data_IF_803332299904
#
_entry.id   IF_803332299904
#
_cell.length_a   1.000
_cell.length_b   1.000
_cell.length_c   1.000
_cell.angle_alpha   90.00
_cell.angle_beta   90.00
_cell.angle_gamma   90.00
#
_symmetry.space_group_name_H-M   'P 1'
#
loop_
_entity.id
_entity.type
_entity.pdbx_description
1 polymer ?
#
# COMPACT_ATOMS: atom_id res chain seq x y z
N UNK A 1 29.13 -45.54 11.77
CA UNK A 1 28.39 -44.70 11.73
C UNK A 1 29.41 -43.07 11.60
N UNK A 2 29.72 -42.01 10.76
CA UNK A 2 30.95 -41.02 10.17
C UNK A 2 30.60 -40.62 11.51
N UNK A 3 31.91 -39.81 12.19
CA UNK A 3 31.87 -38.95 13.26
C UNK A 3 31.23 -37.69 12.03
N UNK A 4 30.53 -36.82 13.39
CA UNK A 4 30.27 -35.43 13.11
C UNK A 4 31.16 -34.44 12.39
N UNK A 5 32.33 -34.06 12.90
CA UNK A 5 32.92 -33.73 12.56
C UNK A 5 33.48 -33.90 11.37
N UNK A 6 33.79 -35.12 10.99
CA UNK A 6 34.32 -35.71 9.55
C UNK A 6 33.03 -35.48 7.97
N UNK A 7 31.87 -35.67 8.75
CA UNK A 7 30.71 -35.25 7.77
C UNK A 7 30.54 -33.90 7.76
N UNK A 8 30.89 -32.97 8.63
CA UNK A 8 30.86 -31.46 8.16
C UNK A 8 31.89 -30.90 6.97
N UNK A 9 33.68 -31.90 7.26
CA UNK A 9 34.38 -31.38 6.44
C UNK A 9 33.89 -32.16 5.09
N UNK A 10 33.05 -33.14 4.89
CA UNK A 10 32.84 -33.57 3.60
C UNK A 10 31.48 -32.52 3.33
N UNK A 11 31.04 -31.68 3.80
CA UNK A 11 30.16 -30.78 3.59
C UNK A 11 30.95 -29.69 3.04
N UNK A 12 31.73 -29.24 3.27
CA UNK A 12 32.26 -27.82 3.73
C UNK A 12 33.23 -28.18 2.12
N UNK A 13 33.81 -29.08 1.55
CA UNK A 13 34.28 -29.61 0.33
C UNK A 13 32.73 -29.22 -0.93
N UNK A 14 31.83 -29.81 -0.44
CA UNK A 14 30.70 -29.77 -1.62
C UNK A 14 30.12 -28.36 -1.62
N UNK A 15 30.08 -27.66 -0.60
CA UNK A 15 30.30 -26.33 -0.20
C UNK A 15 31.18 -25.43 -1.17
N UNK A 16 32.46 -25.34 -0.98
CA UNK A 16 33.04 -25.09 -2.09
C UNK A 16 33.22 -25.20 -3.29
N UNK A 17 32.48 -26.23 -3.72
CA UNK A 17 32.40 -26.68 -5.49
C UNK A 17 31.41 -26.28 -5.92
N UNK A 18 30.17 -25.90 -5.02
CA UNK A 18 28.88 -25.29 -5.55
C UNK A 18 28.72 -23.99 -5.54
N UNK A 19 30.22 -23.14 -4.78
CA UNK A 19 30.38 -21.67 -5.20
C UNK A 19 30.58 -21.21 -5.58
N UNK A 20 31.92 -22.30 -6.78
CA UNK A 20 32.94 -22.21 -7.46
C UNK A 20 31.74 -22.64 -8.70
N UNK A 21 30.82 -23.49 -8.85
CA UNK A 21 29.94 -23.74 -10.26
C UNK A 21 28.63 -22.65 -9.98
N UNK A 22 28.72 -21.90 -9.10
CA UNK A 22 27.95 -20.94 -9.28
C UNK A 22 28.12 -19.66 -10.00
N UNK A 23 29.45 -19.45 -9.52
CA UNK A 23 29.99 -18.31 -10.02
C UNK A 23 30.54 -18.69 -11.20
N UNK A 24 30.71 -19.95 -11.66
CA UNK A 24 31.29 -20.18 -13.00
C UNK A 24 29.61 -19.55 -13.98
N UNK A 25 28.67 -20.53 -13.23
CA UNK A 25 27.19 -20.19 -13.78
C UNK A 25 26.33 -18.41 -14.45
N UNK A 26 27.05 -17.65 -12.88
CA UNK A 26 27.18 -16.24 -13.17
C UNK A 26 27.51 -15.72 -14.48
N UNK A 27 28.91 -15.83 -14.45
CA UNK A 27 29.51 -15.06 -15.74
C UNK A 27 29.18 -15.85 -16.83
N UNK A 28 28.56 -17.18 -17.40
CA UNK A 28 27.35 -17.55 -17.90
C UNK A 28 26.29 -16.73 -18.66
N UNK A 29 25.72 -16.33 -17.19
CA UNK A 29 24.72 -15.39 -16.86
C UNK A 29 25.29 -13.96 -18.13
N UNK A 30 25.96 -13.68 -17.83
CA UNK A 30 26.26 -12.34 -18.05
C UNK A 30 26.42 -12.43 -20.20
N UNK A 31 27.01 -13.50 -20.26
CA UNK A 31 27.51 -14.16 -22.04
C UNK A 31 25.75 -14.00 -22.33
N UNK A 32 25.10 -14.52 -21.91
CA UNK A 32 23.38 -14.54 -22.07
C UNK A 32 22.75 -13.21 -22.43
N UNK A 33 23.55 -12.60 -20.97
CA UNK A 33 22.36 -10.70 -21.27
C UNK A 33 22.99 -9.93 -22.43
N UNK A 34 24.26 -10.05 -22.59
CA UNK A 34 24.78 -9.21 -23.57
C UNK A 34 24.56 -9.83 -24.72
N UNK A 35 24.13 -11.29 -25.20
CA UNK A 35 23.64 -11.60 -26.35
C UNK A 35 22.04 -11.32 -26.98
N UNK A 36 21.00 -11.18 -25.14
CA UNK A 36 20.00 -10.61 -25.37
C UNK A 36 19.79 -9.30 -25.66
N UNK A 37 20.58 -8.41 -25.38
CA UNK A 37 20.87 -7.03 -25.29
C UNK A 37 21.15 -6.71 -26.79
N UNK A 38 22.16 -7.70 -27.44
CA UNK A 38 21.94 -7.27 -28.88
C UNK A 38 20.86 -7.49 -30.05
N UNK A 39 20.43 -9.03 -29.35
CA UNK A 39 19.18 -9.20 -30.22
C UNK A 39 18.06 -9.16 -29.61
N UNK A 40 17.31 -8.13 -29.04
CA UNK A 40 16.25 -8.01 -28.33
C UNK A 40 15.80 -8.55 -27.66
N UNK A 41 16.27 -9.99 -27.32
CA UNK A 41 15.58 -10.69 -27.07
C UNK A 41 15.18 -10.86 -25.27
N UNK A 42 14.09 -11.49 -24.96
CA UNK A 42 13.55 -11.21 -23.08
C UNK A 42 14.49 -11.98 -22.54
N UNK A 43 14.23 -11.10 -21.71
CA UNK A 43 15.11 -12.03 -20.11
C UNK A 43 14.46 -13.32 -19.40
N UNK A 44 13.29 -12.93 -19.11
CA UNK A 44 12.22 -14.17 -18.79
C UNK A 44 11.54 -14.86 -19.59
N UNK A 45 12.03 -16.30 -20.15
CA UNK A 45 11.45 -17.27 -20.69
C UNK A 45 11.06 -18.52 -19.95
N UNK A 46 9.92 -18.25 -19.82
CA UNK A 46 8.90 -19.43 -19.16
C UNK A 46 9.30 -20.82 -19.66
N UNK A 47 8.76 -21.02 -20.80
CA UNK A 47 8.53 -22.11 -21.27
C UNK A 47 10.17 -23.01 -21.10
N UNK A 48 11.20 -21.88 -21.87
CA UNK A 48 12.62 -22.50 -21.50
C UNK A 48 13.25 -22.39 -20.07
N UNK A 49 12.80 -22.30 -18.86
CA UNK A 49 12.88 -22.05 -17.28
C UNK A 49 12.45 -23.71 -17.47
N UNK A 50 10.69 -23.75 -17.55
CA UNK A 50 10.39 -25.03 -16.82
C UNK A 50 10.74 -26.00 -17.71
N UNK A 51 10.94 -26.28 -18.93
CA UNK A 51 11.89 -27.08 -19.61
C UNK A 51 13.15 -28.04 -18.93
N UNK A 52 13.79 -26.84 -18.61
CA UNK A 52 15.36 -26.72 -17.78
C UNK A 52 14.87 -27.59 -16.09
N UNK A 53 13.97 -27.00 -15.36
CA UNK A 53 13.29 -27.39 -14.06
C UNK A 53 13.06 -29.07 -14.40
N UNK A 54 12.59 -28.78 -15.15
CA UNK A 54 11.51 -30.55 -15.45
C UNK A 54 12.90 -31.45 -15.55
N UNK A 55 14.07 -31.30 -16.48
CA UNK A 55 14.47 -32.09 -16.71
C UNK A 55 15.58 -32.00 -15.69
N UNK A 56 16.36 -31.10 -14.49
CA UNK A 56 17.21 -31.06 -13.36
C UNK A 56 16.53 -31.88 -12.42
N UNK A 57 15.31 -31.78 -12.44
CA UNK A 57 14.06 -33.14 -11.37
C UNK A 57 14.00 -34.40 -11.83
N UNK A 58 14.47 -34.43 -12.89
CA UNK A 58 14.89 -35.98 -13.54
C UNK A 58 16.12 -36.78 -13.26
N UNK A 59 17.10 -35.96 -12.47
CA UNK A 59 18.01 -36.28 -12.48
C UNK A 59 18.65 -36.86 -10.85
N UNK A 60 17.04 -36.51 -9.90
CA UNK A 60 16.72 -36.43 -8.45
C UNK A 60 16.78 -38.40 -8.08
N UNK A 61 17.48 -38.42 -6.85
CA UNK A 61 16.69 -39.89 -6.48
C UNK A 61 15.84 -40.15 -5.55
N UNK A 62 15.10 -38.76 -5.12
CA UNK A 62 14.39 -39.41 -4.18
C UNK A 62 13.16 -38.54 -4.83
N UNK A 63 12.15 -38.40 -4.06
CA UNK A 63 10.97 -36.99 -4.20
C UNK A 63 11.49 -35.47 -3.52
N UNK A 64 12.11 -36.18 -2.44
CA UNK A 64 13.02 -34.68 -1.41
C UNK A 64 13.12 -34.14 -1.97
N UNK A 65 14.38 -34.71 -2.61
CA UNK A 65 15.42 -33.69 -3.33
C UNK A 65 15.26 -33.90 -4.71
N UNK A 66 14.33 -34.37 -5.53
CA UNK A 66 13.40 -33.89 -6.35
C UNK A 66 12.87 -32.71 -6.15
N UNK A 67 12.04 -32.34 -5.07
CA UNK A 67 11.76 -31.01 -5.07
C UNK A 67 13.04 -29.64 -4.49
N UNK A 68 13.95 -29.56 -3.89
CA UNK A 68 14.46 -29.66 -3.15
C UNK A 68 15.40 -29.14 -4.18
N UNK A 69 15.83 -29.68 -5.59
CA UNK A 69 16.65 -29.73 -6.88
C UNK A 69 15.65 -28.40 -7.68
N UNK A 70 14.30 -28.67 -7.39
CA UNK A 70 13.34 -27.36 -8.12
C UNK A 70 13.51 -26.22 -7.45
N UNK A 71 13.52 -26.33 -6.40
CA UNK A 71 13.50 -24.60 -5.36
C UNK A 71 14.78 -24.27 -5.50
N UNK A 72 15.61 -25.12 -5.66
CA UNK A 72 17.42 -24.38 -5.69
C UNK A 72 17.35 -23.46 -6.98
N UNK A 73 17.25 -24.77 -8.19
CA UNK A 73 17.39 -24.01 -9.40
C UNK A 73 16.38 -22.92 -9.52
N UNK A 74 15.20 -22.78 -9.59
CA UNK A 74 14.84 -21.49 -9.65
C UNK A 74 14.90 -20.48 -8.78
N UNK A 75 15.73 -20.88 -7.68
CA UNK A 75 16.34 -19.31 -7.11
C UNK A 75 17.87 -19.29 -7.92
N UNK A 76 18.42 -20.30 -8.35
CA UNK A 76 19.86 -19.73 -9.34
C UNK A 76 18.57 -19.11 -10.62
N UNK A 77 17.75 -19.50 -11.01
CA UNK A 77 17.56 -18.77 -12.18
C UNK A 77 16.94 -16.71 -12.28
N UNK A 78 16.43 -17.13 -11.11
CA UNK A 78 15.72 -15.91 -10.73
C UNK A 78 16.81 -14.85 -10.36
N UNK A 79 18.18 -15.42 -9.80
CA UNK A 79 19.63 -14.46 -9.71
C UNK A 79 20.38 -14.48 -11.09
N UNK A 80 20.12 -15.40 -11.73
CA UNK A 80 20.39 -15.59 -13.23
C UNK A 80 19.55 -14.03 -13.86
N UNK A 81 18.19 -14.12 -13.69
CA UNK A 81 17.44 -12.79 -14.25
C UNK A 81 17.47 -10.96 -13.87
N UNK A 82 18.07 -11.34 -12.34
CA UNK A 82 18.54 -10.16 -12.13
C UNK A 82 19.46 -9.52 -12.46
N UNK A 83 20.44 -10.48 -12.41
CA UNK A 83 22.10 -10.01 -13.04
C UNK A 83 21.70 -9.41 -14.32
N UNK A 84 21.16 -10.37 -15.37
CA UNK A 84 20.43 -9.99 -16.49
C UNK A 84 20.08 -8.70 -17.09
N UNK A 85 18.67 -7.89 -16.13
CA UNK A 85 18.25 -7.11 -15.79
C UNK A 85 19.17 -6.03 -15.07
N UNK A 86 19.99 -6.11 -14.24
CA UNK A 86 20.94 -4.99 -14.22
C UNK A 86 22.15 -4.72 -15.08
N UNK A 87 22.37 -5.96 -15.60
CA UNK A 87 23.45 -5.66 -17.38
C UNK A 87 22.41 -4.70 -18.60
N UNK A 88 21.17 -4.85 -18.28
CA UNK A 88 20.04 -4.30 -19.42
C UNK A 88 20.24 -3.18 -19.02
N UNK A 89 19.67 -2.27 -17.70
CA UNK A 89 19.85 -1.36 -17.26
C UNK A 89 20.84 -0.56 -17.55
N UNK A 90 22.41 -1.35 -17.22
CA UNK A 90 23.52 -0.37 -17.18
C UNK A 90 24.20 -0.15 -18.80
N UNK A 91 23.02 -0.38 -19.13
CA UNK A 91 23.59 -0.56 -20.76
C UNK A 91 22.51 0.22 -21.69
N UNK A 92 21.43 1.04 -20.83
CA UNK A 92 20.72 2.06 -20.64
C UNK A 92 19.15 1.54 -21.33
N UNK A 93 19.07 0.16 -21.26
CA UNK A 93 17.80 -0.19 -21.65
C UNK A 93 17.08 0.03 -20.42
N UNK A 94 16.48 0.80 -19.93
CA UNK A 94 15.36 0.62 -19.30
C UNK A 94 14.12 0.79 -19.38
N UNK A 95 12.97 0.42 -18.62
CA UNK A 95 11.91 -0.03 -18.70
C UNK A 95 11.06 1.46 -19.27
N UNK A 96 9.82 1.90 -19.65
CA UNK A 96 9.24 2.86 -19.84
C UNK A 96 9.41 3.46 -19.18
N UNK A 97 9.46 5.21 -19.04
CA UNK A 97 9.42 6.05 -18.31
C UNK A 97 7.91 6.49 -18.32
N UNK A 98 7.17 6.02 -17.23
CA UNK A 98 5.91 5.69 -17.03
C UNK A 98 6.04 6.99 -16.12
N UNK A 99 6.43 8.09 -15.20
CA UNK A 99 5.88 8.87 -14.83
C UNK A 99 7.13 10.38 -15.05
N UNK A 100 6.58 11.25 -14.97
CA UNK A 100 7.52 12.47 -15.39
C UNK A 100 7.50 13.22 -14.18
N UNK A 101 9.00 13.68 -14.27
CA UNK A 101 9.73 13.94 -12.92
C UNK A 101 9.33 15.99 -12.67
N UNK A 102 8.86 16.22 -11.56
CA UNK A 102 8.51 17.68 -11.42
C UNK A 102 9.32 18.07 -10.42
N UNK A 103 9.80 18.60 -9.97
CA UNK A 103 10.49 19.75 -9.06
C UNK A 103 9.36 19.93 -7.90
N UNK A 104 8.39 20.54 -8.37
CA UNK A 104 7.37 20.76 -6.81
C UNK A 104 5.86 20.28 -7.21
N UNK A 105 5.08 19.86 -6.61
CA UNK A 105 3.46 19.93 -6.69
C UNK A 105 3.37 21.48 -6.50
N UNK A 106 3.02 21.94 -7.64
CA UNK A 106 1.81 23.37 -7.75
C UNK A 106 0.78 23.10 -7.63
N UNK A 107 0.28 23.26 -5.84
CA UNK A 107 -1.11 23.13 -6.20
C UNK A 107 -2.00 24.61 -5.55
N UNK A 108 -1.08 25.52 -6.20
CA UNK A 108 -1.42 26.79 -5.66
C UNK A 108 -2.95 27.80 -6.39
N UNK A 109 -3.39 27.29 -7.81
CA UNK A 109 -4.51 27.31 -8.22
C UNK A 109 -5.31 25.61 -8.39
N UNK A 110 -5.10 24.57 -7.69
CA UNK A 110 -5.58 23.49 -7.69
C UNK A 110 -7.01 22.92 -6.79
N UNK A 111 -7.87 22.69 -7.33
CA UNK A 111 -9.42 22.07 -6.59
C UNK A 111 -8.69 21.10 -5.99
N UNK A 112 -9.10 20.90 -4.86
CA UNK A 112 -9.01 19.51 -4.04
C UNK A 112 -10.39 18.98 -3.67
N UNK A 113 -10.60 17.76 -3.88
CA UNK A 113 -11.70 16.96 -3.08
C UNK A 113 -11.36 15.93 -1.76
N UNK A 114 -12.58 16.64 -1.02
CA UNK A 114 -12.02 14.95 -0.11
C UNK A 114 -13.27 14.47 0.16
N UNK A 115 -13.69 13.26 0.91
CA UNK A 115 -14.81 12.80 1.12
C UNK A 115 -15.12 13.23 2.86
N UNK A 116 -16.47 13.27 2.97
CA UNK A 116 -17.17 13.63 3.80
C UNK A 116 -17.80 14.98 4.09
N UNK A 117 -17.71 15.55 4.78
CA UNK A 117 -18.08 16.96 5.19
C UNK A 117 -17.37 17.78 6.34
N UNK A 118 -17.58 19.21 6.51
CA UNK A 118 -16.63 19.72 6.74
C UNK A 118 -16.63 19.69 8.66
N UNK A 119 -15.18 19.44 8.66
CA UNK A 119 -14.86 18.73 9.57
C UNK A 119 -14.42 17.40 9.88
N UNK A 120 -14.43 17.00 8.80
CA UNK A 120 -13.96 15.39 8.61
C UNK A 120 -13.06 15.07 9.04
N UNK A 121 -11.75 14.27 9.05
CA UNK A 121 -10.26 14.02 9.37
C UNK A 121 -9.67 14.01 7.51
N UNK A 122 -10.81 13.55 7.11
CA UNK A 122 -10.14 13.89 5.72
C UNK A 122 -9.40 15.32 5.11
N UNK A 123 -10.57 15.92 5.53
CA UNK A 123 -10.50 17.56 5.33
C UNK A 123 -9.37 17.90 6.31
N UNK A 124 -9.17 17.58 7.51
CA UNK A 124 -8.09 17.76 8.55
C UNK A 124 -6.45 17.31 7.74
N UNK A 125 -6.66 16.24 6.84
CA UNK A 125 -5.48 15.88 6.36
C UNK A 125 -5.21 16.39 5.19
N UNK A 126 -6.24 17.17 4.71
CA UNK A 126 -5.94 17.97 2.99
C UNK A 126 -5.18 19.42 3.59
N UNK A 127 -5.87 20.19 4.58
CA UNK A 127 -5.60 21.15 5.44
C UNK A 127 -4.17 20.87 5.83
N UNK A 128 -3.69 20.17 6.10
CA UNK A 128 -2.29 20.05 6.68
C UNK A 128 -1.30 19.89 5.59
N UNK A 129 -2.21 19.87 4.67
CA UNK A 129 -0.87 18.77 3.48
C UNK A 129 -0.68 20.31 2.33
N UNK A 130 -1.96 20.77 2.21
CA UNK A 130 -2.24 21.66 1.27
C UNK A 130 -2.21 23.37 1.49
N UNK A 131 -2.51 23.52 2.83
CA UNK A 131 -3.00 24.58 3.76
C UNK A 131 -4.46 24.84 3.91
N UNK A 132 -4.29 25.42 4.82
CA UNK A 132 -5.92 25.88 5.90
C UNK A 132 -6.93 26.56 4.37
N UNK A 133 -6.62 27.13 3.43
CA UNK A 133 -7.53 28.39 2.51
C UNK A 133 -6.92 27.44 1.26
N UNK A 134 -6.75 26.44 1.27
CA UNK A 134 -6.84 26.12 -0.11
C UNK A 134 -7.98 25.56 -1.37
N UNK A 135 -8.24 25.69 -2.68
CA UNK A 135 -9.82 25.73 -3.40
C UNK A 135 -9.91 24.40 -2.99
N UNK A 136 -10.80 24.29 -1.71
CA UNK A 136 -11.29 22.63 -1.85
C UNK A 136 -12.75 22.57 -1.67
N UNK A 137 -13.55 21.54 -2.12
CA UNK A 137 -14.85 20.99 -1.83
C UNK A 137 -15.02 19.67 -1.40
N UNK A 138 -16.61 19.01 -0.96
CA UNK A 138 -16.40 17.80 -0.75
C UNK A 138 -17.36 17.26 -1.20
N UNK A 139 -17.23 15.69 -1.10
CA UNK A 139 -18.37 14.79 -1.79
C UNK A 139 -18.73 13.69 -0.82
N UNK A 140 -19.59 13.04 -1.23
CA UNK A 140 -20.40 11.99 -0.88
C UNK A 140 -19.85 10.69 -0.14
N UNK A 141 -18.82 10.01 -1.28
CA UNK A 141 -18.11 8.72 -1.32
C UNK A 141 -16.68 8.78 -1.63
N UNK A 142 -15.72 8.18 -1.66
CA UNK A 142 -14.92 7.98 -2.19
C UNK A 142 -14.60 7.82 -3.36
N UNK A 143 -15.42 6.99 -3.78
CA UNK A 143 -15.85 7.01 -5.53
C UNK A 143 -15.63 8.45 -5.93
N UNK A 144 -17.11 9.43 -5.62
CA UNK A 144 -17.48 10.51 -6.18
C UNK A 144 -15.95 10.89 -5.90
N UNK A 145 -14.87 10.89 -5.27
CA UNK A 145 -13.85 11.79 -5.18
C UNK A 145 -12.77 11.56 -6.55
N UNK A 146 -12.81 10.11 -6.41
CA UNK A 146 -12.23 9.49 -7.75
C UNK A 146 -12.58 10.00 -9.06
N UNK A 147 -13.82 10.29 -9.02
CA UNK A 147 -14.63 10.64 -10.42
C UNK A 147 -14.31 12.04 -10.34
N UNK A 148 -14.34 12.90 -9.21
CA UNK A 148 -14.43 13.84 -9.64
C UNK A 148 -12.32 14.37 -10.63
N UNK A 149 -11.98 13.47 -9.86
CA UNK A 149 -10.53 14.03 -10.82
C UNK A 149 -10.46 13.17 -12.37
N UNK A 150 -10.99 12.02 -12.51
CA UNK A 150 -11.37 11.97 -13.93
C UNK A 150 -11.92 12.39 -14.61
N UNK A 151 -12.49 13.39 -13.93
CA UNK A 151 -13.70 14.78 -14.80
C UNK A 151 -13.03 15.93 -15.33
N UNK A 152 -11.75 15.68 -14.43
CA UNK A 152 -11.65 17.00 -14.50
C UNK A 152 -12.06 18.19 -14.36
N UNK A 153 -13.19 17.94 -12.86
CA UNK A 153 -13.59 18.53 -11.60
C UNK A 153 -12.27 18.89 -10.48
N UNK A 154 -11.67 18.22 -10.14
CA UNK A 154 -10.58 18.55 -9.02
C UNK A 154 -9.18 17.62 -9.80
N UNK A 155 -8.45 18.08 -9.00
CA UNK A 155 -6.92 18.06 -9.50
C UNK A 155 -6.02 17.24 -8.61
N UNK A 156 -6.68 17.55 -7.29
CA UNK A 156 -6.31 15.89 -6.05
C UNK A 156 -7.35 15.69 -5.18
N UNK A 157 -7.45 14.12 -5.03
CA UNK A 157 -8.30 13.70 -3.93
C UNK A 157 -7.45 13.75 -2.64
N UNK A 158 -7.68 13.48 -1.48
CA UNK A 158 -7.33 13.10 -0.34
C UNK A 158 -8.06 12.05 0.08
N UNK A 159 -7.53 10.95 0.43
CA UNK A 159 -8.26 9.64 0.80
C UNK A 159 -7.44 8.77 1.65
N UNK A 160 -8.45 8.18 2.92
CA UNK A 160 -7.63 7.38 3.84
C UNK A 160 -7.23 5.97 3.01
N UNK A 161 -6.16 5.51 3.55
CA UNK A 161 -5.84 4.08 3.19
C UNK A 161 -5.67 3.03 4.11
N UNK A 162 -5.25 3.64 5.54
CA UNK A 162 -4.99 2.93 6.41
C UNK A 162 -5.53 3.51 8.00
N UNK A 163 -5.82 2.12 8.80
CA UNK A 163 -5.79 3.34 10.68
C UNK A 163 -5.29 2.15 11.31
N UNK A 164 -4.20 2.91 12.24
CA UNK A 164 -3.81 2.13 12.90
C UNK A 164 -4.28 0.83 14.03
N UNK A 165 -5.49 1.22 14.16
CA UNK A 165 -6.44 0.54 15.27
C UNK A 165 -7.28 -0.38 14.31
N UNK A 166 -8.05 -0.08 13.21
CA UNK A 166 -9.13 -0.88 12.53
C UNK A 166 -8.15 -1.43 11.13
N UNK A 167 -7.02 -1.41 11.00
CA UNK A 167 -6.36 -1.66 9.50
C UNK A 167 -6.67 -0.81 8.32
N UNK A 168 -6.81 -2.09 7.43
CA UNK A 168 -6.79 -0.98 5.84
C UNK A 168 -8.16 -0.80 5.33
N UNK A 169 -8.23 0.69 4.69
CA UNK A 169 -9.46 0.86 4.26
C UNK A 169 -9.69 0.47 2.55
N UNK A 170 -10.32 -0.70 2.80
CA UNK A 170 -10.46 -1.64 1.47
C UNK A 170 -10.33 -0.79 0.29
N UNK A 171 -11.82 -0.85 0.45
CA UNK A 171 -12.46 -0.11 -0.52
C UNK A 171 -11.63 1.14 -1.55
N UNK A 172 -10.57 1.94 -0.59
CA UNK A 172 -9.94 3.19 -1.40
C UNK A 172 -8.66 2.29 -2.17
N UNK A 173 -8.45 1.05 -1.75
CA UNK A 173 -7.36 0.38 -2.37
C UNK A 173 -8.11 -0.51 -3.70
N UNK A 174 -9.23 -0.67 -4.04
CA UNK A 174 -9.69 -1.37 -4.96
C UNK A 174 -9.95 -0.12 -5.68
N UNK A 175 -10.96 1.13 -5.55
CA UNK A 175 -10.57 2.37 -6.19
C UNK A 175 -9.19 2.66 -7.46
N UNK A 176 -8.31 2.48 -5.93
CA UNK A 176 -6.68 3.33 -6.80
C UNK A 176 -6.28 2.29 -8.18
N UNK A 177 -6.97 1.07 -8.03
CA UNK A 177 -6.70 -0.03 -9.58
C UNK A 177 -7.95 0.29 -10.17
N UNK A 178 -9.03 0.83 -10.24
CA UNK A 178 -10.10 0.96 -11.14
C UNK A 178 -10.40 2.43 -11.98
N UNK A 179 -9.44 3.32 -11.42
CA UNK A 179 -9.19 4.76 -11.83
C UNK A 179 -7.68 5.01 -11.94
N UNK A 180 -7.36 5.62 -13.37
CA UNK A 180 -6.22 6.13 -13.55
C UNK A 180 -5.57 7.43 -12.66
N UNK A 181 -5.98 6.93 -11.49
CA UNK A 181 -5.27 8.02 -10.25
C UNK A 181 -3.89 7.11 -9.18
N UNK A 182 -2.94 8.54 -9.23
CA UNK A 182 -1.56 8.16 -8.81
C UNK A 182 -0.99 9.09 -7.45
N UNK A 183 -0.56 8.61 -6.86
CA UNK A 183 -0.50 8.37 -5.16
C UNK A 183 1.05 9.83 -5.43
N UNK A 184 0.60 11.19 -4.65
CA UNK A 184 1.78 12.12 -4.67
C UNK A 184 2.06 12.26 -3.62
N UNK A 185 1.66 12.10 -2.49
CA UNK A 185 1.88 12.22 -1.20
C UNK A 185 1.25 11.38 -0.25
N UNK A 186 1.29 11.75 1.27
CA UNK A 186 0.72 11.01 2.53
C UNK A 186 0.94 12.28 3.63
N UNK A 187 -0.20 11.85 4.22
CA UNK A 187 -0.47 12.80 5.34
C UNK A 187 -1.20 11.69 6.79
N UNK A 188 -0.44 11.72 7.72
CA UNK A 188 -0.94 10.89 9.12
C UNK A 188 -1.85 11.70 10.07
N UNK A 189 -2.61 11.37 10.48
CA UNK A 189 -3.47 12.29 11.14
C UNK A 189 -3.47 11.53 12.09
N UNK A 190 -3.22 12.02 13.45
CA UNK A 190 -3.91 11.82 14.75
C UNK A 190 -5.21 11.48 14.89
N UNK A 191 -5.90 10.54 15.32
CA UNK A 191 -7.71 10.67 15.73
C UNK A 191 -7.57 10.30 17.12
N UNK A 192 -8.10 11.91 17.65
CA UNK A 192 -8.80 12.06 19.13
C UNK A 192 -10.25 12.26 18.78
N UNK A 193 -10.88 11.01 19.30
CA UNK A 193 -12.46 11.51 19.21
C UNK A 193 -12.88 12.04 20.61
N UNK A 194 -13.67 13.26 20.91
CA UNK A 194 -14.16 13.80 21.69
C UNK A 194 -15.79 13.68 21.73
N UNK A 195 -16.30 13.60 22.85
CA UNK A 195 -17.88 13.67 22.78
C UNK A 195 -18.33 14.93 23.03
N UNK A 196 -19.05 15.27 21.85
CA UNK A 196 -19.60 16.68 22.02
C UNK A 196 -20.94 16.75 22.01
N UNK A 197 -21.61 17.75 22.87
CA UNK A 197 -22.95 18.06 22.85
C UNK A 197 -23.66 19.94 22.68
N UNK A 198 -24.51 20.00 22.72
CA UNK A 198 -24.81 21.60 22.95
C UNK A 198 -24.52 22.37 24.15
N UNK A 199 -24.18 23.12 23.61
CA UNK A 199 -23.39 24.19 24.41
C UNK A 199 -23.81 24.31 26.28
N UNK A 200 -25.14 23.84 26.26
CA UNK A 200 -26.00 23.68 27.90
C UNK A 200 -25.87 22.54 28.04
N UNK A 201 -25.51 21.36 27.20
CA UNK A 201 -25.21 20.15 27.43
C UNK A 201 -24.28 19.97 29.24
N UNK A 202 -24.58 19.07 29.65
CA UNK A 202 -23.48 18.25 30.73
C UNK A 202 -23.66 16.56 30.10
N UNK A 203 -22.90 15.78 30.47
CA UNK A 203 -22.72 14.43 30.01
C UNK A 203 -23.48 13.73 30.90
N UNK A 204 -24.20 13.75 32.33
CA UNK A 204 -25.05 13.73 32.26
C UNK A 204 -26.40 13.21 31.87
N UNK A 205 -26.45 14.48 31.40
CA UNK A 205 -28.06 14.93 30.23
C UNK A 205 -28.09 13.57 29.13
N UNK A 206 -26.80 13.18 28.69
CA UNK A 206 -26.83 12.65 27.46
C UNK A 206 -27.44 11.17 27.49
N UNK A 207 -28.29 10.71 26.49
CA UNK A 207 -29.19 9.30 26.39
C UNK A 207 -28.69 9.02 25.73
N UNK A 208 -28.53 9.66 24.31
CA UNK A 208 -27.84 9.02 22.68
C UNK A 208 -27.17 9.45 21.97
N UNK A 209 -25.87 8.95 21.28
CA UNK A 209 -24.72 9.11 20.56
C UNK A 209 -24.27 9.10 19.54
N UNK A 210 -24.36 9.51 18.31
CA UNK A 210 -24.39 9.56 17.18
C UNK A 210 -23.28 9.67 16.75
N UNK A 211 -22.07 8.58 15.74
CA UNK A 211 -21.19 8.60 15.28
C UNK A 211 -20.76 7.40 14.14
N UNK A 212 -19.78 7.51 13.64
CA UNK A 212 -19.32 6.60 12.40
C UNK A 212 -19.04 5.15 13.30
N UNK A 213 -19.71 3.91 12.33
CA UNK A 213 -19.48 2.32 13.13
C UNK A 213 -18.48 2.14 13.58
N UNK A 214 -16.79 2.79 12.79
CA UNK A 214 -15.48 2.41 13.18
C UNK A 214 -15.40 3.45 14.46
N UNK A 215 -15.85 4.54 14.14
CA UNK A 215 -15.68 5.47 16.22
C UNK A 215 -16.19 5.28 17.41
N UNK A 216 -17.36 4.37 16.77
CA UNK A 216 -18.31 3.55 18.18
C UNK A 216 -17.54 2.90 18.20
N UNK A 217 -17.14 1.93 17.32
CA UNK A 217 -16.44 0.77 18.30
C UNK A 217 -15.02 1.13 18.56
N UNK A 218 -14.35 2.41 18.21
CA UNK A 218 -13.38 2.53 18.94
C UNK A 218 -13.24 3.42 20.08
N UNK A 219 -14.65 3.92 20.64
CA UNK A 219 -14.71 4.20 21.84
C UNK A 219 -15.75 3.39 22.45
N UNK A 220 -15.52 1.98 22.12
CA UNK A 220 -16.51 1.22 23.06
C UNK A 220 -16.17 0.53 24.68
N UNK A 221 -14.61 1.04 25.25
CA UNK A 221 -14.82 0.69 26.46
C UNK A 221 -15.18 2.15 27.92
N UNK A 222 -15.07 3.49 26.69
CA UNK A 222 -16.09 4.05 27.28
C UNK A 222 -17.37 4.47 27.39
N UNK A 223 -17.99 4.07 26.23
CA UNK A 223 -19.23 3.79 25.97
C UNK A 223 -19.97 2.35 26.76
N UNK A 224 -19.00 1.98 27.06
CA UNK A 224 -19.87 0.65 27.90
C UNK A 224 -19.71 1.13 29.45
N UNK A 225 -18.83 2.12 29.83
CA UNK A 225 -19.46 2.80 31.48
C UNK A 225 -20.57 3.50 30.93
N UNK A 226 -21.36 3.65 29.74
CA UNK A 226 -22.43 4.35 29.76
C UNK A 226 -23.27 3.46 28.69
N UNK A 227 -23.40 2.28 29.59
CA UNK A 227 -24.53 1.45 29.37
C UNK A 227 -25.86 1.98 28.62
N UNK A 228 -26.42 2.94 29.27
CA UNK A 228 -28.08 3.14 29.63
C UNK A 228 -28.07 3.97 28.17
N UNK A 229 -27.13 4.26 27.29
CA UNK A 229 -26.77 5.10 26.18
C UNK A 229 -26.74 4.62 25.31
N UNK A 230 -28.36 4.92 24.42
CA UNK A 230 -28.05 4.63 22.62
C UNK A 230 -27.09 5.05 21.46
N UNK A 231 -26.77 4.11 20.86
CA UNK A 231 -26.03 4.10 19.85
C UNK A 231 -26.42 4.39 18.33
N UNK A 232 -26.00 5.27 17.72
CA UNK A 232 -26.44 5.35 16.60
C UNK A 232 -25.22 5.45 15.44
N UNK A 233 -25.28 4.70 13.76
CA UNK A 233 -24.19 5.10 13.32
C UNK A 233 -24.95 5.67 12.16
N UNK A 234 -23.85 6.76 11.81
CA UNK A 234 -24.28 7.85 10.35
C UNK A 234 -23.12 7.29 9.62
N UNK A 235 -22.92 7.80 8.27
CA UNK A 235 -22.36 7.97 7.71
C UNK A 235 -20.35 8.55 7.80
N UNK A 236 -20.24 9.33 8.34
CA UNK A 236 -19.21 9.77 8.69
C UNK A 236 -19.31 10.94 10.21
N UNK A 237 -18.42 11.17 11.23
CA UNK A 237 -18.27 11.72 12.71
C UNK A 237 -18.89 13.33 12.32
N UNK A 238 -18.46 13.83 11.37
CA UNK A 238 -18.76 15.33 11.19
C UNK A 238 -20.53 15.34 10.89
N UNK A 239 -20.88 14.36 10.24
CA UNK A 239 -22.49 14.05 10.52
C UNK A 239 -22.87 14.05 11.56
N UNK A 240 -22.47 13.60 12.26
CA UNK A 240 -23.14 12.88 13.54
C UNK A 240 -22.87 14.43 14.61
N UNK A 241 -21.62 15.05 14.34
CA UNK A 241 -22.15 16.64 15.23
C UNK A 241 -22.77 17.60 14.55
N UNK A 242 -23.04 17.48 12.92
CA UNK A 242 -23.87 18.01 12.55
C UNK A 242 -25.55 17.85 13.20
N UNK A 243 -25.74 17.06 13.18
CA UNK A 243 -27.38 16.09 13.47
C UNK A 243 -27.13 16.77 14.59
N UNK A 244 -26.47 16.22 15.93
CA UNK A 244 -26.68 16.96 16.93
C UNK A 244 -27.52 18.31 17.25
N UNK A 245 -26.46 19.35 16.61
CA UNK A 245 -26.71 20.50 16.03
C UNK A 245 -28.09 20.76 15.64
N UNK A 246 -28.87 20.12 14.63
CA UNK A 246 -29.50 20.55 13.71
C UNK A 246 -30.93 20.07 14.73
N UNK A 247 -31.22 18.58 15.68
CA UNK A 247 -32.01 18.10 16.55
C UNK A 247 -32.13 19.06 17.57
N UNK A 248 -30.95 19.70 17.92
CA UNK A 248 -31.17 20.42 18.90
C UNK A 248 -31.54 19.86 20.48
N UNK A 249 -31.37 18.90 20.71
CA UNK A 249 -31.93 17.99 21.95
C UNK A 249 -30.48 17.96 23.22
N UNK A 250 -31.03 18.38 24.31
CA UNK A 250 -29.37 18.52 25.29
C UNK A 250 -28.99 16.94 25.34
N UNK A 251 -29.88 15.97 25.12
CA UNK A 251 -29.65 14.30 25.57
C UNK A 251 -28.72 13.77 24.42
N UNK A 252 -28.56 14.75 23.47
CA UNK A 252 -27.89 13.96 21.73
C UNK A 252 -26.75 14.18 22.45
N UNK A 253 -25.83 13.32 22.34
CA UNK A 253 -24.39 13.72 21.81
C UNK A 253 -23.83 12.98 20.26
N UNK A 254 -22.53 13.76 20.36
CA UNK A 254 -21.85 13.23 18.94
C UNK A 254 -20.34 12.90 19.18
N UNK A 255 -19.75 11.39 18.61
CA UNK A 255 -18.49 11.39 18.81
C UNK A 255 -17.55 11.51 17.49
N UNK A 256 -17.26 12.60 17.86
CA UNK A 256 -16.37 13.39 16.07
C UNK A 256 -14.94 14.21 16.98
N UNK A 257 -14.17 14.53 15.98
CA UNK A 257 -12.74 15.61 16.15
C UNK A 257 -13.31 16.49 16.93
N UNK A 258 -12.54 17.09 18.07
CA UNK A 258 -12.89 18.43 19.13
C UNK A 258 -12.86 19.76 17.60
N UNK A 259 -13.08 19.36 16.54
CA UNK A 259 -12.78 20.40 15.49
C UNK A 259 -14.22 20.56 15.26
N UNK A 260 -15.08 20.15 15.42
CA UNK A 260 -16.77 19.99 14.86
C UNK A 260 -17.16 20.53 15.36
N UNK A 261 -16.66 20.68 17.06
CA UNK A 261 -16.92 21.75 18.19
C UNK A 261 -17.26 23.21 17.61
N UNK A 262 -15.98 23.62 16.96
CA UNK A 262 -15.61 24.99 16.98
C UNK A 262 -16.97 25.03 15.51
N UNK A 263 -16.68 24.23 14.50
CA UNK A 263 -17.47 24.50 13.42
C UNK A 263 -19.14 24.62 13.16
N UNK A 264 -19.33 23.29 14.08
CA UNK A 264 -20.90 23.34 14.53
C UNK A 264 -21.59 24.40 15.44
N UNK A 265 -20.65 24.68 16.24
CA UNK A 265 -20.88 25.53 17.19
C UNK A 265 -21.73 24.83 18.55
N UNK A 266 -20.86 23.33 19.05
CA UNK A 266 -20.95 22.34 20.17
C UNK A 266 -20.01 22.73 21.21
N UNK A 267 -20.25 22.36 22.61
CA UNK A 267 -19.04 21.72 23.27
C UNK A 267 -18.69 20.59 23.86
N UNK A 268 -17.52 20.89 23.80
CA UNK A 268 -16.64 19.45 24.14
C UNK A 268 -17.08 19.14 25.47
N UNK A 269 -17.69 17.85 25.83
CA UNK A 269 -17.97 17.22 27.21
C UNK A 269 -16.96 16.50 27.97
N UNK A 270 -15.99 15.58 26.60
CA UNK A 270 -15.01 14.82 27.21
C UNK A 270 -14.32 14.77 25.89
N UNK A 271 -12.77 14.60 26.55
CA UNK A 271 -11.78 14.59 25.17
C UNK A 271 -10.86 13.13 25.47
N UNK A 272 -10.80 12.70 24.13
CA UNK A 272 -9.70 11.82 24.35
C UNK A 272 -10.62 10.44 24.18
N UNK A 273 -11.52 9.87 24.36
CA UNK A 273 -12.21 8.85 24.79
C UNK A 273 -12.44 7.58 23.72
N UNK A 274 -11.27 7.59 23.00
CA UNK A 274 -10.70 6.42 22.30
C UNK A 274 -10.32 5.15 23.35
N UNK A 275 -10.60 4.54 22.56
CA UNK A 275 -9.75 3.55 23.65
C UNK A 275 -8.41 3.29 23.44
N UNK A 276 -7.57 3.51 22.10
CA UNK A 276 -6.44 3.34 21.68
C UNK A 276 -5.93 4.69 21.47
N UNK A 277 -4.65 5.31 22.72
CA UNK A 277 -4.38 6.62 22.42
C UNK A 277 -3.44 7.35 21.53
N UNK A 278 -2.95 5.90 20.73
CA UNK A 278 -1.86 5.99 19.55
C UNK A 278 -3.04 5.55 18.27
N UNK A 279 -4.27 6.16 18.10
CA UNK A 279 -4.88 5.97 16.76
C UNK A 279 -4.31 7.10 16.04
N UNK A 280 -3.85 6.30 14.61
CA UNK A 280 -3.68 7.56 13.59
C UNK A 280 -4.53 7.17 12.18
N UNK A 281 -4.67 8.01 10.88
CA UNK A 281 -5.09 6.93 9.87
C UNK A 281 -3.85 8.14 8.98
N UNK A 282 -3.28 7.20 7.97
CA UNK A 282 -2.89 7.71 6.83
C UNK A 282 -3.79 7.92 6.36
N UNK A 283 -3.30 8.91 5.11
CA UNK A 283 -4.22 9.40 4.21
C UNK A 283 -3.01 9.84 3.22
N UNK A 284 -3.34 9.40 1.74
CA UNK A 284 -2.94 9.51 0.58
C UNK A 284 -3.45 10.81 -0.19
N UNK A 285 -2.42 11.61 -1.25
CA UNK A 285 -2.75 12.33 -2.25
C UNK A 285 -2.39 11.57 -3.30
N UNK A 286 -3.77 11.94 -3.57
CA UNK A 286 -3.37 11.11 -5.52
C UNK A 286 -4.15 12.23 -6.69
N UNK A 287 -3.46 12.10 -7.65
CA UNK A 287 -4.20 12.76 -9.04
C UNK A 287 -3.90 12.60 -9.91
N UNK A 288 -4.80 12.77 -11.10
CA UNK A 288 -4.89 11.88 -12.79
C UNK A 288 -3.69 12.10 -13.44
N UNK A 289 -2.66 13.20 -12.61
CA UNK A 289 -1.47 13.15 -13.46
C UNK A 289 -0.16 12.09 -13.16
N UNK A 290 0.50 11.55 -13.70
CA UNK A 290 2.39 10.35 -13.65
C UNK A 290 3.20 11.66 -13.46
N UNK A 291 2.80 12.09 -12.30
CA UNK A 291 3.88 12.82 -11.79
C UNK A 291 4.72 12.68 -10.38
N UNK A 292 5.80 13.32 -10.16
CA UNK A 292 6.26 12.79 -9.16
C UNK A 292 7.81 13.57 -8.67
N UNK A 293 8.13 13.63 -7.55
CA UNK A 293 8.91 14.81 -7.21
C UNK A 293 10.44 14.13 -7.10
N UNK A 294 11.56 15.40 -7.27
CA UNK A 294 12.22 15.11 -6.55
C UNK A 294 12.68 14.13 -5.36
N UNK A 295 12.26 14.54 -4.46
CA UNK A 295 12.26 14.07 -3.01
C UNK A 295 11.28 13.01 -2.31
N UNK A 296 10.54 12.36 -3.34
CA UNK A 296 9.62 11.15 -3.45
C UNK A 296 10.97 9.91 -3.51
N UNK A 297 10.87 9.03 -2.32
CA UNK A 297 11.16 8.23 -1.43
C UNK A 297 10.58 7.01 -1.28
N UNK A 298 9.16 6.70 -1.76
CA UNK A 298 8.24 5.35 -1.52
C UNK A 298 7.78 5.61 -2.78
N UNK A 299 7.53 4.22 -3.18
CA UNK A 299 6.64 3.66 -4.14
C UNK A 299 5.37 2.69 -3.27
N UNK A 300 4.32 3.06 -4.20
CA UNK A 300 3.09 1.71 -4.13
C UNK A 300 2.94 1.39 -5.42
N UNK A 301 2.83 0.10 -5.15
CA UNK A 301 2.46 -0.97 -6.59
C UNK A 301 1.43 -1.72 -6.43
N UNK A 302 0.58 -2.17 -7.20
CA UNK A 302 -0.27 -3.57 -7.14
C UNK A 302 0.28 -4.62 -8.02
N UNK A 303 0.48 -6.10 -7.91
CA UNK A 303 0.53 -7.10 -8.75
C UNK A 303 -0.31 -8.20 -8.23
N UNK A 304 -0.30 -8.92 -9.28
CA UNK A 304 -1.22 -9.97 -8.91
C UNK A 304 -0.10 -11.56 -9.78
N UNK A 305 -0.20 -12.30 -9.26
CA UNK A 305 0.27 -13.59 -9.18
C UNK A 305 -0.90 -14.91 -9.44
N UNK A 306 -0.45 -16.10 -10.13
CA UNK A 306 -0.78 -17.23 -9.88
C UNK A 306 -1.00 -17.96 -8.73
N UNK A 307 -2.37 -18.63 -8.02
CA UNK A 307 -2.22 -19.34 -6.95
C UNK A 307 -1.27 -20.55 -6.73
N UNK A 308 -0.49 -20.33 -6.85
CA UNK A 308 1.00 -21.93 -6.99
C UNK A 308 2.05 -21.46 -5.42
N UNK A 309 2.06 -23.02 -5.25
CA UNK A 309 3.26 -22.19 -3.75
C UNK A 309 4.40 -21.58 -4.82
N UNK A 310 5.31 -20.55 -3.39
CA UNK A 310 6.33 -19.72 -3.89
C UNK A 310 6.30 -19.27 -4.99
N UNK A 311 4.73 -18.63 -5.01
CA UNK A 311 4.61 -17.53 -6.06
C UNK A 311 5.13 -15.84 -5.64
N UNK A 312 4.26 -15.79 -4.28
CA UNK A 312 4.29 -14.87 -3.61
C UNK A 312 5.78 -14.21 -3.76
N UNK A 313 6.68 -15.80 -2.65
CA UNK A 313 8.23 -15.41 -2.09
C UNK A 313 8.70 -14.85 -3.32
N UNK A 314 8.52 -16.08 -4.83
CA UNK A 314 9.25 -15.08 -6.40
C UNK A 314 9.16 -13.63 -6.42
N UNK A 315 7.95 -13.10 -6.38
CA UNK A 315 7.30 -11.91 -6.48
C UNK A 315 8.06 -10.97 -5.18
N UNK A 316 8.07 -11.20 -4.05
CA UNK A 316 8.97 -10.14 -2.91
C UNK A 316 10.70 -10.56 -3.34
N UNK A 317 11.16 -11.67 -3.74
CA UNK A 317 12.94 -11.77 -3.71
C UNK A 317 13.13 -10.36 -5.12
N UNK A 318 11.95 -9.35 -6.03
CA UNK A 318 12.92 -8.66 -6.60
C UNK A 318 12.85 -7.52 -5.35
N UNK A 319 12.05 -7.51 -4.47
CA UNK A 319 12.70 -6.34 -3.60
C UNK A 319 14.56 -6.60 -2.43
N UNK A 320 14.46 -8.18 -1.92
CA UNK A 320 15.72 -8.65 -1.66
C UNK A 320 16.73 -8.44 -2.02
N UNK A 321 16.52 -8.74 -3.16
CA UNK A 321 17.92 -9.10 -4.10
C UNK A 321 18.56 -7.29 -4.34
N UNK A 322 17.57 -6.66 -4.82
CA UNK A 322 17.71 -5.03 -4.77
C UNK A 322 17.79 -4.34 -3.57
N UNK A 323 17.92 -4.67 -2.61
CA UNK A 323 18.15 -4.42 -1.26
C UNK A 323 17.02 -3.54 -0.34
N UNK A 324 16.14 -3.58 -1.40
CA UNK A 324 14.95 -2.55 -0.90
C UNK A 324 13.95 -2.91 0.26
N UNK A 325 13.81 -2.39 0.83
CA UNK A 325 12.90 -2.50 2.15
C UNK A 325 11.64 -2.51 1.48
N UNK A 326 10.64 -2.91 2.59
CA UNK A 326 9.11 -3.10 2.07
C UNK A 326 8.43 -2.41 3.56
N UNK A 327 7.63 -1.59 3.04
CA UNK A 327 6.56 -1.01 4.68
C UNK A 327 5.27 -1.40 4.50
N UNK A 328 4.75 -1.67 3.76
CA UNK A 328 3.54 -2.41 4.19
C UNK A 328 3.24 -3.63 2.93
N UNK A 329 2.60 -4.45 3.28
CA UNK A 329 1.70 -5.62 2.20
C UNK A 329 0.50 -5.93 2.46
N UNK A 330 -0.49 -6.39 1.23
CA UNK A 330 -1.98 -6.18 1.97
C UNK A 330 -2.31 -7.07 0.56
N UNK A 331 -2.81 -8.00 0.74
CA UNK A 331 -3.87 -8.91 -0.24
C UNK A 331 -5.03 -8.43 -0.06
N UNK A 332 -5.68 -8.79 -1.59
CA UNK A 332 -6.97 -8.23 -1.84
C UNK A 332 -7.72 -9.50 -2.42
N UNK A 333 -8.52 -9.99 -2.48
CA UNK A 333 -8.91 -11.27 -3.64
C UNK A 333 -9.45 -10.31 -5.19
N UNK A 334 -9.43 -11.47 -5.70
CA UNK A 334 -10.03 -10.94 -6.92
C UNK A 334 -11.09 -10.71 -7.14
N UNK A 335 -12.29 -10.41 -7.50
CA UNK A 335 -13.41 -10.44 -8.37
C UNK A 335 -13.42 -11.46 -9.14
N UNK A 336 -14.54 -12.21 -9.16
CA UNK A 336 -14.69 -12.97 -10.13
C UNK A 336 -13.62 -14.11 -10.64
N UNK A 337 -12.60 -14.42 -9.89
CA UNK A 337 -11.30 -15.39 -9.50
C UNK A 337 -11.58 -15.74 -7.78
N UNK A 338 -11.40 -17.25 -7.65
CA UNK A 338 -11.63 -17.71 -6.71
C UNK A 338 -10.21 -17.92 -5.84
N UNK A 339 -9.87 -17.43 -5.17
CA UNK A 339 -8.60 -17.66 -4.37
C UNK A 339 -7.23 -17.20 -5.47
N UNK A 340 -7.57 -16.04 -5.92
CA UNK A 340 -6.41 -15.30 -7.02
C UNK A 340 -6.72 -13.89 -5.93
N UNK A 341 -5.65 -13.50 -5.88
CA UNK A 341 -5.42 -12.15 -5.11
C UNK A 341 -4.14 -11.17 -5.67
N UNK A 342 -4.93 -9.68 -5.95
CA UNK A 342 -4.14 -9.26 -5.84
C UNK A 342 -2.87 -8.62 -4.50
N UNK A 343 -2.09 -8.02 -5.01
CA UNK A 343 -1.12 -7.70 -3.82
C UNK A 343 -0.43 -6.60 -3.95
N UNK A 344 -0.86 -5.27 -2.71
CA UNK A 344 -0.66 -4.05 -2.93
C UNK A 344 0.86 -4.20 -1.56
N UNK A 345 1.81 -3.31 -2.44
CA UNK A 345 3.03 -3.18 -1.93
C UNK A 345 3.45 -1.44 -1.45
N UNK A 346 4.33 -1.26 -0.54
CA UNK A 346 4.86 -0.07 -0.13
C UNK A 346 5.91 -0.54 0.39
N UNK A 347 7.11 0.21 -0.89
CA UNK A 347 8.45 0.51 -0.64
C UNK A 347 9.47 1.26 -0.47
N UNK A 348 10.68 1.46 0.16
CA UNK A 348 11.25 3.10 -0.06
C UNK A 348 11.73 2.64 -0.93
N UNK A 349 11.87 3.66 -1.74
CA UNK A 349 13.73 4.27 -2.81
C UNK A 349 12.91 4.92 -3.60
N UNK A 350 13.92 5.74 -4.34
CA UNK A 350 13.32 7.04 -5.11
C UNK A 350 12.98 6.02 -6.96
N UNK A 351 12.19 6.69 -7.48
CA UNK A 351 11.62 6.18 -8.98
C UNK A 351 13.32 6.22 -9.42
N UNK A 352 14.11 6.83 -9.89
CA UNK A 352 15.00 7.26 -10.76
C UNK A 352 16.22 5.95 -10.28
N UNK A 353 15.87 5.06 -9.00
CA UNK A 353 17.74 4.26 -8.81
C UNK A 353 17.25 3.07 -9.83
N UNK A 354 18.27 2.67 -9.82
CA UNK A 354 18.52 1.33 -10.65
C UNK A 354 18.08 -0.14 -9.83
N UNK A 355 18.16 0.11 -8.52
CA UNK A 355 17.85 -0.86 -7.84
C UNK A 355 16.26 -0.55 -7.77
N UNK A 356 15.61 0.21 -7.35
CA UNK A 356 13.61 0.32 -7.72
C UNK A 356 14.07 -0.35 -9.04
N UNK A 357 14.04 0.35 -10.15
CA UNK A 357 14.04 0.06 -11.85
C UNK A 357 14.12 -1.13 -12.39
N UNK A 358 15.14 -2.30 -11.72
CA UNK A 358 15.33 -3.38 -11.41
C UNK A 358 14.04 -4.53 -11.28
N UNK A 359 13.92 -3.73 -9.84
CA UNK A 359 12.94 -4.45 -9.00
C UNK A 359 11.24 -4.53 -9.86
N UNK A 360 11.30 -3.31 -10.23
CA UNK A 360 9.85 -3.24 -10.90
C UNK A 360 9.77 -3.84 -12.20
N UNK A 361 10.62 -3.49 -13.18
CA UNK A 361 10.86 -4.94 -14.17
C UNK A 361 10.70 -6.13 -14.13
N UNK A 362 11.61 -6.45 -13.04
CA UNK A 362 11.35 -7.73 -12.38
C UNK A 362 10.07 -8.05 -12.51
N UNK A 363 8.85 -7.50 -11.28
CA UNK A 363 8.13 -7.58 -11.22
C UNK A 363 7.11 -7.32 -12.57
N UNK A 364 6.93 -6.70 -13.37
CA UNK A 364 6.14 -6.45 -14.67
C UNK A 364 6.47 -7.71 -15.51
N UNK A 365 7.61 -8.55 -15.44
CA UNK A 365 7.92 -9.56 -16.35
C UNK A 365 7.44 -10.76 -15.46
N UNK A 366 7.31 -11.03 -14.54
CA UNK A 366 6.79 -12.15 -13.67
C UNK A 366 5.98 -12.47 -12.97
N UNK A 367 4.95 -11.48 -12.97
CA UNK A 367 3.77 -11.35 -12.65
C UNK A 367 2.73 -10.90 -13.78
N UNK A 368 1.12 -11.66 -13.28
CA UNK A 368 0.08 -11.54 -14.55
C UNK A 368 -0.48 -9.96 -14.75
N UNK A 369 -0.57 -9.50 -13.88
CA UNK A 369 -0.92 -8.32 -13.96
C UNK A 369 0.32 -7.29 -12.77
N UNK A 370 0.40 -5.52 -13.72
CA UNK A 370 1.35 -4.63 -12.49
C UNK A 370 1.39 -3.74 -12.96
N UNK A 371 1.14 -2.66 -11.77
CA UNK A 371 0.67 -1.57 -11.75
C UNK A 371 1.65 -1.03 -10.62
N UNK A 372 2.31 0.00 -11.22
CA UNK A 372 2.58 1.43 -10.21
C UNK A 372 1.48 2.44 -9.56
N UNK A 373 0.97 2.53 -8.91
CA UNK A 373 0.07 3.18 -8.17
C UNK A 373 0.81 5.09 -7.59
N UNK A 374 1.98 4.96 -7.66
CA UNK A 374 2.35 5.80 -7.50
C UNK A 374 3.87 6.17 -6.59
N UNK A 375 4.52 7.44 -6.68
CA UNK A 375 6.05 7.73 -6.39
C UNK A 375 5.35 8.68 -5.60
N UNK A 376 6.09 8.66 -4.24
CA UNK A 376 5.63 10.28 -3.61
C UNK A 376 6.91 10.65 -2.30
#
# INVERSE_FOLDING_TARGET
MKDLLDIRKDIDKIDEQIVKLYEERMKLTSDVAEYKINTGKQVFDKEREESKLATLQKKAESDFTRHGIRELFEQIMAMSRKKQYKLLTEHGIMPPQEFEPIHTLDYSNARIVFQGLEGAYSQLAMEQFFGENCNNFHVESWKDAMEAIKNGEADYAVLPIENSSAGIVSENYDLLVEYDNYIVGEQIIRIDHALLGLEDADERDIRTVYSHKQSLMQCSEFLDSHADWEKFSVSNNAVAAKKVKEDGEISHAAIASAKNAQIYGLKVLRNSIQNNKNNSTRFIVVTGKKVYTDQADRISICFEINHESGALYHALSHFIYNGLNMTNIQSRPLQNKNWEYRFFVDFEGRFEDHAVQNALRGLREETIAFRILGTY
#
